data_IF_063358549883
#
_entry.id   IF_063358549883
#
_cell.length_a   1.000
_cell.length_b   1.000
_cell.length_c   1.000
_cell.angle_alpha   90.00
_cell.angle_beta   90.00
_cell.angle_gamma   90.00
#
_symmetry.space_group_name_H-M   'P 1'
#
loop_
_entity.id
_entity.type
_entity.pdbx_description
1 polymer ?
#
# COMPACT_ATOMS: atom_id res chain seq x y z
N UNK A 1 1.14 8.09 -25.20
CA UNK A 1 1.94 8.21 -24.04
C UNK A 1 2.04 7.00 -22.93
N UNK A 2 3.19 6.32 -22.96
CA UNK A 2 2.88 5.32 -21.89
C UNK A 2 2.98 5.95 -20.63
N UNK A 3 2.15 5.88 -19.87
CA UNK A 3 1.91 6.00 -18.14
C UNK A 3 2.87 5.31 -17.55
N UNK A 4 3.30 6.31 -17.04
CA UNK A 4 4.14 6.02 -15.91
C UNK A 4 3.44 4.95 -15.11
N UNK A 5 4.27 3.56 -14.44
CA UNK A 5 3.04 3.25 -13.31
C UNK A 5 3.06 3.82 -12.23
N UNK A 6 1.87 4.22 -11.78
CA UNK A 6 1.80 4.33 -10.18
C UNK A 6 1.10 3.55 -9.47
N UNK A 7 1.05 3.54 -8.33
CA UNK A 7 0.80 2.84 -7.00
C UNK A 7 -0.46 3.65 -6.48
N UNK A 8 -0.42 5.03 -6.08
CA UNK A 8 -1.53 5.77 -5.75
C UNK A 8 -2.05 6.54 -6.60
N UNK A 9 -3.16 6.91 -6.30
CA UNK A 9 -4.02 8.30 -7.14
C UNK A 9 -3.92 7.83 -8.38
N UNK A 10 -4.74 6.14 -8.44
CA UNK A 10 -5.41 5.92 -9.62
C UNK A 10 -6.31 4.95 -9.21
N UNK A 11 -7.18 4.54 -10.38
CA UNK A 11 -8.37 3.93 -9.98
C UNK A 11 -7.86 1.98 -9.43
N UNK A 12 -8.46 1.63 -9.12
CA UNK A 12 -8.36 -0.13 -8.39
C UNK A 12 -8.10 -1.21 -9.39
N UNK A 13 -9.00 -0.64 -10.78
CA UNK A 13 -8.90 -1.85 -11.78
C UNK A 13 -7.04 -1.14 -12.52
N UNK A 14 -6.74 -0.22 -12.35
CA UNK A 14 -5.21 -0.13 -12.75
C UNK A 14 -4.24 -0.28 -12.31
N UNK A 15 -4.24 -0.84 -11.09
CA UNK A 15 -3.15 -1.05 -10.25
C UNK A 15 -2.46 -2.06 -11.02
N UNK A 16 -1.30 -2.11 -10.62
CA UNK A 16 -0.15 -3.81 -10.55
C UNK A 16 -1.00 -4.58 -10.07
N UNK A 17 -1.11 -5.47 -10.35
CA UNK A 17 -1.88 -6.96 -9.90
C UNK A 17 -0.97 -7.65 -8.95
N UNK A 18 -1.29 -8.50 -7.87
CA UNK A 18 -0.37 -9.24 -6.83
C UNK A 18 0.10 -10.38 -7.78
N UNK A 19 0.91 -10.98 -7.87
CA UNK A 19 1.30 -12.25 -8.44
C UNK A 19 0.60 -13.32 -7.91
N UNK A 20 0.20 -13.08 -6.26
CA UNK A 20 -0.66 -14.48 -5.82
C UNK A 20 -2.01 -14.63 -6.26
N UNK A 21 -2.50 -13.38 -6.31
CA UNK A 21 -3.93 -12.69 -6.31
C UNK A 21 -4.21 -11.75 -7.43
N UNK A 22 -4.64 -12.02 -8.93
CA UNK A 22 -4.54 -11.23 -9.82
C UNK A 22 -5.33 -10.03 -9.55
N UNK A 23 -6.48 -10.52 -8.57
CA UNK A 23 -8.10 -9.41 -7.94
C UNK A 23 -7.10 -8.49 -7.24
N UNK A 24 -5.93 -8.43 -6.52
CA UNK A 24 -5.92 -7.52 -5.64
C UNK A 24 -4.35 -6.48 -6.18
N UNK A 25 -4.16 -5.63 -5.61
CA UNK A 25 -3.34 -4.93 -6.02
C UNK A 25 -2.24 -5.05 -5.34
N UNK A 26 -0.93 -5.33 -5.89
CA UNK A 26 0.87 -5.53 -5.29
C UNK A 26 0.44 -5.17 -4.17
N UNK A 27 0.56 -3.63 -3.85
CA UNK A 27 0.52 -2.93 -2.75
C UNK A 27 0.11 -3.45 -1.70
N UNK A 28 -1.44 -3.89 -1.96
CA UNK A 28 -2.11 -4.32 -0.55
C UNK A 28 -1.88 -5.77 -0.50
N UNK A 29 -1.53 -6.73 -1.22
CA UNK A 29 -0.82 -7.76 -0.88
C UNK A 29 0.47 -7.24 0.06
N UNK A 30 1.57 -6.79 -0.58
CA UNK A 30 2.67 -6.63 0.14
C UNK A 30 2.47 -6.13 1.82
N UNK A 31 1.72 -4.34 1.55
CA UNK A 31 1.51 -4.56 3.08
C UNK A 31 0.70 -5.44 4.07
N UNK A 32 -0.34 -6.40 3.69
CA UNK A 32 -1.04 -7.29 4.38
C UNK A 32 0.17 -8.17 4.87
N UNK A 33 0.66 -8.96 3.89
CA UNK A 33 2.02 -9.80 4.34
C UNK A 33 3.07 -9.80 5.09
N UNK A 34 3.21 -8.08 5.06
CA UNK A 34 4.28 -7.87 6.49
C UNK A 34 3.08 -7.81 7.59
N UNK A 35 2.19 -7.08 7.66
CA UNK A 35 0.98 -6.84 9.32
C UNK A 35 0.86 -8.56 9.28
N UNK A 36 0.77 -9.41 8.77
CA UNK A 36 0.10 -10.66 8.80
C UNK A 36 1.38 -11.43 9.46
N UNK A 37 2.72 -11.23 9.53
CA UNK A 37 3.80 -12.23 9.51
C UNK A 37 3.90 -11.54 10.94
N UNK A 38 3.64 -9.98 10.94
CA UNK A 38 4.73 -9.42 12.12
C UNK A 38 3.88 -8.68 13.62
N UNK A 39 2.48 -8.59 13.01
CA UNK A 39 1.47 -7.03 13.23
C UNK A 39 0.74 -7.82 14.16
N UNK A 40 0.23 -9.15 14.66
CA UNK A 40 -0.70 -9.40 14.72
C UNK A 40 -0.63 -9.10 16.18
N UNK A 41 0.57 -9.34 17.30
CA UNK A 41 0.27 -9.06 18.63
C UNK A 41 1.02 -7.64 18.95
N UNK A 42 0.92 -6.84 17.98
CA UNK A 42 2.00 -5.62 17.92
C UNK A 42 0.31 -4.49 18.28
N UNK A 43 1.11 -4.16 19.80
CA UNK A 43 -0.12 -3.11 20.71
C UNK A 43 -0.55 -1.86 19.36
N UNK A 44 -1.79 -1.76 19.38
CA UNK A 44 -2.17 -0.51 18.17
C UNK A 44 -1.75 -0.23 17.35
N UNK A 45 -1.51 -1.74 16.33
CA UNK A 45 -1.38 -1.67 15.06
C UNK A 45 -2.75 -0.82 14.10
N UNK A 46 -2.44 -0.67 13.46
CA UNK A 46 -3.35 0.92 12.67
C UNK A 46 -3.88 1.77 13.29
N UNK A 47 -3.49 1.95 14.10
CA UNK A 47 -3.84 2.87 15.24
C UNK A 47 -3.06 4.19 15.48
N UNK A 48 -1.61 3.85 15.53
CA UNK A 48 -0.95 3.86 15.81
C UNK A 48 -0.05 4.91 14.41
N UNK A 49 0.25 5.96 14.00
CA UNK A 49 0.95 6.71 12.67
C UNK A 49 2.56 6.20 12.73
N UNK A 50 2.32 6.03 11.46
CA UNK A 50 3.84 5.65 11.29
C UNK A 50 4.41 6.90 10.74
N UNK A 51 6.06 6.74 10.41
CA UNK A 51 6.41 8.06 10.55
C UNK A 51 5.95 8.45 8.87
N UNK A 52 5.28 9.95 8.46
CA UNK A 52 5.10 10.38 7.71
C UNK A 52 6.19 11.03 6.28
N UNK A 53 7.15 11.01 6.63
CA UNK A 53 8.28 11.17 5.80
C UNK A 53 8.88 9.80 5.16
N UNK A 54 9.00 8.49 6.14
CA UNK A 54 8.92 7.41 5.83
C UNK A 54 7.76 6.97 4.18
N UNK A 55 6.65 6.94 4.84
CA UNK A 55 5.97 6.92 4.14
C UNK A 55 5.32 7.76 2.85
N UNK A 56 5.97 8.74 3.06
CA UNK A 56 5.66 9.57 1.38
C UNK A 56 6.54 9.41 0.31
N UNK A 57 8.34 8.74 1.17
CA UNK A 57 9.28 8.08 0.71
C UNK A 57 8.80 6.73 -0.18
N UNK A 58 8.26 5.95 0.76
CA UNK A 58 7.83 4.84 0.00
C UNK A 58 6.68 5.24 -1.05
N UNK A 59 5.89 5.49 -0.90
CA UNK A 59 4.46 5.99 -1.95
C UNK A 59 5.23 6.89 -3.13
N UNK A 60 6.26 7.88 -2.94
CA UNK A 60 7.19 7.90 -4.15
C UNK A 60 7.69 7.25 -5.17
N UNK A 61 8.23 5.76 -4.06
CA UNK A 61 8.92 4.99 -4.59
C UNK A 61 7.97 4.27 -5.16
N UNK A 62 7.06 3.53 -5.19
CA UNK A 62 5.88 2.65 -5.34
C UNK A 62 5.47 3.71 -6.90
N UNK A 63 5.25 5.00 -6.45
CA UNK A 63 4.65 5.12 -8.05
C UNK A 63 5.90 5.65 -9.12
N UNK A 64 7.04 5.75 -8.71
CA UNK A 64 8.03 5.54 -9.89
C UNK A 64 7.87 3.96 -10.73
N UNK A 65 7.38 2.86 -10.04
CA UNK A 65 6.82 1.87 -11.06
C UNK A 65 8.06 0.91 -10.54
N UNK A 66 8.34 0.95 -9.43
CA UNK A 66 9.28 -0.51 -8.70
C UNK A 66 8.49 -1.39 -8.92
N UNK A 67 8.67 -2.05 -9.71
CA UNK A 67 8.35 -3.65 -10.35
C UNK A 67 8.44 -4.38 -9.42
N UNK A 68 9.25 -4.20 -8.44
CA UNK A 68 9.62 -5.28 -7.46
C UNK A 68 9.69 -4.75 -5.89
N UNK A 69 8.41 -4.97 -4.99
CA UNK A 69 8.58 -4.56 -3.31
C UNK A 69 9.88 -4.85 -2.65
N UNK A 70 10.80 -4.77 -2.45
CA UNK A 70 11.92 -5.05 -1.79
C UNK A 70 11.48 -4.70 -0.40
N UNK A 71 10.57 -6.18 0.10
CA UNK A 71 10.24 -6.40 1.93
C UNK A 71 11.87 -6.62 2.70
N UNK A 72 12.48 -6.22 1.97
CA UNK A 72 14.06 -6.39 2.85
C UNK A 72 14.22 -5.13 3.20
N UNK A 73 13.51 -4.06 3.10
CA UNK A 73 14.24 -2.81 2.98
C UNK A 73 14.04 -2.67 4.13
N UNK A 74 14.45 -1.51 5.22
CA UNK A 74 14.07 -1.44 6.56
C UNK A 74 13.00 -0.31 7.09
N UNK A 75 12.64 0.15 6.03
CA UNK A 75 11.09 0.79 5.58
C UNK A 75 9.90 0.08 5.29
N UNK A 76 10.18 -0.99 4.87
CA UNK A 76 9.34 -1.85 4.93
C UNK A 76 9.18 -3.01 6.58
N UNK A 77 10.56 -2.52 7.36
CA UNK A 77 10.12 -3.27 8.66
C UNK A 77 9.42 -2.68 9.79
N UNK A 78 8.90 -1.29 10.01
CA UNK A 78 8.05 -0.54 10.38
C UNK A 78 6.64 -0.94 10.15
N UNK A 79 6.53 -1.56 11.55
CA UNK A 79 4.61 -1.62 10.99
C UNK A 79 3.77 -0.64 11.32
N UNK A 80 3.98 0.21 11.76
CA UNK A 80 3.41 1.25 11.90
C UNK A 80 3.45 2.70 10.40
N UNK A 81 4.53 2.53 9.52
CA UNK A 81 4.88 2.99 8.60
C UNK A 81 4.18 2.23 7.34
N UNK A 82 4.06 0.85 7.49
CA UNK A 82 3.24 -0.34 6.41
C UNK A 82 1.79 0.24 7.00
N UNK A 83 1.50 0.33 7.96
CA UNK A 83 -0.20 0.45 8.49
C UNK A 83 -0.81 1.57 7.94
N UNK A 84 0.20 2.82 7.97
CA UNK A 84 0.06 4.46 7.27
C UNK A 84 -0.10 4.28 5.97
N UNK A 85 1.23 3.25 5.43
CA UNK A 85 0.81 3.49 4.17
C UNK A 85 -0.18 2.45 3.29
N UNK A 86 -0.94 1.39 3.85
CA UNK A 86 -1.92 1.16 3.50
C UNK A 86 -3.45 1.55 3.58
N UNK A 87 -3.03 2.23 4.85
CA UNK A 87 -4.64 3.40 4.93
C UNK A 87 -4.21 4.36 3.74
N UNK A 88 -3.20 5.23 3.98
CA UNK A 88 -2.95 6.46 2.67
C UNK A 88 -3.60 5.68 0.75
N UNK A 89 -2.95 4.55 0.73
CA UNK A 89 -3.46 4.31 -0.70
C UNK A 89 -4.70 4.09 -0.96
N UNK A 90 -6.08 3.40 -0.41
CA UNK A 90 -7.45 3.47 0.22
C UNK A 90 -7.92 4.72 0.01
N UNK A 91 -7.25 5.63 0.85
CA UNK A 91 -7.54 7.31 1.52
C UNK A 91 -7.43 7.43 -0.17
N UNK A 92 -6.12 7.45 -1.13
CA UNK A 92 -6.45 8.14 -2.45
C UNK A 92 -6.57 7.60 -3.44
N UNK A 93 -7.38 6.40 -3.22
CA UNK A 93 -8.23 6.32 -4.37
C UNK A 93 -9.38 7.37 -4.98
N UNK A 94 -9.45 7.82 -6.60
CA UNK A 94 -10.16 8.23 -6.76
C UNK A 94 -11.83 8.02 -6.82
N UNK A 95 -12.02 7.01 -6.52
CA UNK A 95 -13.32 5.92 -5.99
C UNK A 95 -13.28 5.35 -4.92
N UNK A 96 -14.02 5.65 -3.30
CA UNK A 96 -14.00 5.04 -2.49
C UNK A 96 -14.01 3.23 -2.21
N UNK A 97 -13.35 2.33 -1.60
CA UNK A 97 -13.17 1.25 -1.91
C UNK A 97 -14.86 0.20 -2.01
N UNK A 98 -15.49 0.69 -0.97
CA UNK A 98 -16.83 0.73 -1.13
C UNK A 98 -17.39 2.10 -1.97
N UNK A 99 -17.72 1.36 -3.63
CA UNK A 99 -18.19 2.10 -4.61
C UNK A 99 -19.52 3.31 -3.93
N UNK A 100 -19.77 4.39 -4.94
CA UNK A 100 -20.57 4.87 -4.17
C UNK A 100 -21.88 4.95 -4.47
N UNK A 101 -22.08 3.71 -5.46
CA UNK A 101 -23.35 3.35 -5.53
C UNK A 101 -23.83 1.72 -4.39
N UNK A 102 -23.28 1.53 -3.53
CA UNK A 102 -23.22 0.80 -2.49
C UNK A 102 -23.28 2.07 -1.00
N UNK A 103 -23.11 3.12 -1.25
CA UNK A 103 -23.34 3.83 0.02
C UNK A 103 -24.75 3.97 0.18
#
# INVERSE_FOLDING_TARGET
KKTVPRAFGIRLEDCQPAPDNKKIPLIVEACCKVVEDKGLEYMGIYRVPGNNAVVSSLQEQLNKGAAEINLQDERWQDLNVICSLLKSFFRKLPEPLFTDDKY
#
